data_IF_143599163980
#
_entry.id   IF_143599163980
#
_cell.length_a   1.000
_cell.length_b   1.000
_cell.length_c   1.000
_cell.angle_alpha   90.00
_cell.angle_beta   90.00
_cell.angle_gamma   90.00
#
_symmetry.space_group_name_H-M   'P 1'
#
loop_
_entity.id
_entity.type
_entity.pdbx_description
1 polymer ?
#
# COMPACT_ATOMS: atom_id res chain seq x y z
N UNK A 1 -2.59 -12.82 23.78
CA UNK A 1 -2.95 -12.08 22.60
C UNK A 1 -3.59 -13.03 21.84
N UNK A 2 -4.57 -12.40 21.18
CA UNK A 2 -5.26 -12.81 20.36
C UNK A 2 -5.19 -12.84 18.90
N UNK A 3 -4.61 -13.90 18.74
CA UNK A 3 -4.22 -14.67 17.30
C UNK A 3 -5.07 -13.97 16.03
N UNK A 4 -6.75 -13.97 16.45
CA UNK A 4 -7.50 -13.15 15.20
C UNK A 4 -7.61 -11.88 15.16
N UNK A 5 -7.39 -11.27 15.96
CA UNK A 5 -7.04 -9.92 15.76
C UNK A 5 -6.14 -9.51 15.12
N UNK A 6 -4.87 -10.10 15.32
CA UNK A 6 -3.71 -9.96 15.33
C UNK A 6 -3.41 -10.06 13.87
N UNK A 7 -4.41 -11.36 13.17
CA UNK A 7 -4.16 -11.28 11.29
C UNK A 7 -5.14 -10.31 11.21
N UNK A 8 -6.64 -10.06 11.63
CA UNK A 8 -6.95 -8.87 11.20
C UNK A 8 -6.54 -7.49 10.63
N UNK A 9 -5.45 -7.11 11.73
CA UNK A 9 -4.66 -6.20 11.91
C UNK A 9 -3.72 -5.97 10.95
N UNK A 10 -3.27 -7.51 10.81
CA UNK A 10 -1.95 -7.76 9.76
C UNK A 10 -2.74 -7.66 7.92
N UNK A 11 -4.11 -8.31 7.68
CA UNK A 11 -4.37 -7.85 6.72
C UNK A 11 -5.08 -6.62 6.28
N UNK A 12 -5.25 -5.57 7.49
CA UNK A 12 -5.98 -4.11 7.33
C UNK A 12 -4.74 -3.47 7.34
N UNK A 13 -3.50 -3.75 7.60
CA UNK A 13 -2.39 -2.87 7.38
C UNK A 13 -1.49 -3.62 5.97
N UNK A 14 -1.56 -4.34 5.70
CA UNK A 14 -1.55 -4.75 4.20
C UNK A 14 -1.87 -4.55 3.11
N UNK A 15 -3.93 -3.99 3.44
CA UNK A 15 -4.50 -3.31 2.49
C UNK A 15 -3.84 -1.55 2.46
N UNK A 16 -3.77 -0.99 3.70
CA UNK A 16 -3.44 0.54 4.13
C UNK A 16 -2.55 0.67 3.44
N UNK A 17 -1.23 -0.25 3.28
CA UNK A 17 0.07 -0.06 2.58
C UNK A 17 -0.28 0.27 1.17
N UNK A 18 -1.07 -0.85 0.48
CA UNK A 18 -1.18 -0.97 -0.81
C UNK A 18 -2.18 0.10 -1.23
N UNK A 19 -2.85 0.52 -0.37
CA UNK A 19 -3.95 1.80 -1.07
C UNK A 19 -2.57 3.13 -0.58
N UNK A 20 -2.51 3.45 0.36
CA UNK A 20 -1.10 4.74 0.63
C UNK A 20 -0.48 4.61 -0.38
N UNK A 21 0.60 3.07 -1.40
CA UNK A 21 1.12 3.31 -1.99
C UNK A 21 0.42 3.76 -3.62
N UNK A 22 -0.55 3.32 -3.94
CA UNK A 22 -1.61 3.37 -5.23
C UNK A 22 -1.81 5.14 -4.94
N UNK A 23 -2.00 5.78 -3.63
CA UNK A 23 -2.36 6.92 -3.42
C UNK A 23 -0.52 7.86 -3.67
N UNK A 24 0.13 7.80 -3.54
CA UNK A 24 1.54 8.33 -3.65
C UNK A 24 1.85 8.13 -4.38
N UNK A 25 1.68 7.00 -5.23
CA UNK A 25 2.09 7.03 -7.60
C UNK A 25 0.69 7.88 -7.73
N UNK A 26 -0.12 8.17 -7.34
CA UNK A 26 -0.89 9.06 -8.31
C UNK A 26 -0.28 10.71 -7.63
N UNK A 27 -0.25 10.98 -6.47
CA UNK A 27 0.41 12.31 -6.82
C UNK A 27 1.52 12.66 -7.45
N UNK A 28 2.42 11.56 -7.21
CA UNK A 28 3.87 11.96 -8.18
C UNK A 28 3.45 12.29 -9.26
N UNK A 29 2.35 11.31 -9.87
CA UNK A 29 1.74 11.43 -11.41
C UNK A 29 1.67 13.16 -11.33
N UNK A 30 0.55 13.46 -10.49
CA UNK A 30 0.10 15.10 -10.48
C UNK A 30 1.53 16.21 -10.41
N UNK A 31 2.69 15.51 -9.93
CA UNK A 31 3.88 16.33 -9.89
C UNK A 31 4.50 16.42 -10.83
N UNK A 32 4.45 15.13 -11.68
CA UNK A 32 5.31 14.92 -13.06
C UNK A 32 4.54 15.93 -14.25
N UNK A 33 3.22 15.65 -13.94
CA UNK A 33 2.56 16.32 -15.37
C UNK A 33 2.79 18.03 -14.82
N UNK A 34 2.88 18.27 -13.26
CA UNK A 34 3.14 19.75 -13.57
C UNK A 34 4.13 20.68 -13.51
N UNK A 35 5.34 19.91 -13.77
CA UNK A 35 6.35 20.00 -14.09
C UNK A 35 6.73 19.38 -15.67
N UNK A 36 6.16 18.67 -16.39
CA UNK A 36 5.98 18.55 -17.57
C UNK A 36 5.71 19.63 -18.48
N UNK A 37 4.41 20.39 -18.33
CA UNK A 37 3.34 21.18 -18.78
C UNK A 37 4.72 22.53 -18.76
N UNK A 38 5.00 22.74 -17.53
CA UNK A 38 6.25 23.73 -17.17
C UNK A 38 7.31 23.84 -18.30
N UNK A 39 7.82 22.33 -18.71
CA UNK A 39 8.92 22.08 -19.53
C UNK A 39 8.39 22.30 -20.62
N UNK A 40 7.51 21.95 -21.17
CA UNK A 40 6.51 22.03 -22.64
C UNK A 40 6.60 23.39 -22.62
N UNK A 41 5.98 24.31 -21.73
CA UNK A 41 5.71 25.79 -21.86
C UNK A 41 6.83 26.61 -22.48
N UNK A 42 8.11 26.51 -21.47
CA UNK A 42 9.25 27.13 -21.67
C UNK A 42 10.41 26.80 -23.10
N UNK A 43 9.61 25.42 -23.45
CA UNK A 43 10.39 24.79 -25.06
C UNK A 43 9.86 26.00 -26.37
N UNK A 44 8.43 25.97 -26.35
CA UNK A 44 7.63 25.89 -27.76
C UNK A 44 6.83 27.98 -28.15
N UNK A 45 7.47 28.31 -26.56
CA UNK A 45 6.86 29.67 -26.82
C UNK A 45 7.90 30.95 -26.86
N UNK A 46 7.67 32.02 -27.47
CA UNK A 46 8.30 33.53 -27.32
C UNK A 46 8.97 33.73 -26.08
N UNK A 47 10.45 33.73 -25.52
CA UNK A 47 10.67 34.13 -24.09
C UNK A 47 9.87 35.07 -23.41
N UNK A 48 10.04 36.17 -24.15
CA UNK A 48 9.32 37.14 -23.62
C UNK A 48 7.94 37.24 -23.19
N UNK A 49 7.12 36.61 -23.62
CA UNK A 49 5.79 36.02 -22.96
C UNK A 49 5.63 35.22 -21.91
N UNK A 50 6.49 34.30 -21.82
CA UNK A 50 6.75 33.63 -20.96
C UNK A 50 7.63 34.27 -19.66
N UNK A 51 8.41 35.11 -19.46
CA UNK A 51 8.85 35.64 -18.48
C UNK A 51 8.15 36.41 -18.05
N UNK A 52 6.84 37.27 -18.29
CA UNK A 52 6.22 37.84 -18.14
C UNK A 52 4.51 36.88 -17.05
N UNK A 53 4.76 35.71 -17.67
CA UNK A 53 3.77 35.07 -17.42
C UNK A 53 4.17 34.46 -16.02
N UNK A 54 5.50 33.88 -16.32
CA UNK A 54 5.79 33.09 -14.89
C UNK A 54 6.18 33.75 -13.33
N UNK A 55 5.99 34.38 -13.25
CA UNK A 55 6.35 35.27 -11.88
C UNK A 55 4.69 35.26 -11.33
N UNK A 56 3.39 35.04 -11.77
CA UNK A 56 2.55 34.43 -11.12
C UNK A 56 2.40 32.97 -10.93
N UNK A 57 2.65 32.48 -12.07
CA UNK A 57 2.49 31.07 -12.34
C UNK A 57 3.62 30.49 -11.51
N UNK A 58 4.86 31.18 -11.58
CA UNK A 58 5.88 29.99 -10.17
C UNK A 58 5.61 30.26 -8.61
N UNK A 59 4.44 31.73 -8.32
CA UNK A 59 3.79 31.79 -6.96
C UNK A 59 2.97 30.38 -6.73
N UNK A 60 2.27 30.24 -7.49
CA UNK A 60 1.24 29.24 -7.51
C UNK A 60 1.69 27.63 -8.09
N UNK A 61 2.49 27.88 -8.61
CA UNK A 61 3.03 26.09 -7.95
C UNK A 61 3.72 25.62 -7.32
N UNK A 62 4.62 27.01 -7.00
CA UNK A 62 5.08 27.11 -5.54
C UNK A 62 4.09 26.31 -4.39
N UNK A 63 3.21 26.79 -4.05
CA UNK A 63 2.02 26.19 -3.22
C UNK A 63 1.44 25.48 -3.57
N UNK A 64 1.29 25.03 -4.90
CA UNK A 64 0.88 23.40 -5.42
C UNK A 64 1.60 22.78 -5.12
N UNK A 65 3.04 22.90 -5.22
CA UNK A 65 4.26 22.08 -4.66
C UNK A 65 4.68 21.90 -3.04
N UNK A 66 4.29 22.96 -2.39
CA UNK A 66 4.09 23.04 -1.32
C UNK A 66 2.81 21.54 -0.69
N UNK A 67 2.07 21.97 -1.24
CA UNK A 67 0.67 21.16 -0.70
C UNK A 67 1.19 19.62 -1.69
N UNK A 68 1.16 19.19 -2.44
CA UNK A 68 1.87 18.05 -2.73
C UNK A 68 2.78 17.44 -1.54
N UNK A 69 3.99 18.14 -1.55
CA UNK A 69 5.25 18.01 -0.66
C UNK A 69 4.53 17.41 0.44
N UNK A 70 3.69 18.10 1.11
CA UNK A 70 3.03 18.10 2.99
C UNK A 70 1.96 16.91 2.54
N UNK A 71 1.07 16.59 1.14
CA UNK A 71 0.55 15.35 1.26
C UNK A 71 1.21 13.98 1.23
N UNK A 72 2.34 13.94 0.73
CA UNK A 72 3.47 13.11 0.35
C UNK A 72 3.59 12.95 1.60
N UNK A 73 4.35 13.62 2.21
CA UNK A 73 5.07 13.31 3.32
C UNK A 73 3.88 12.46 4.68
N UNK A 74 2.56 13.27 4.61
CA UNK A 74 1.33 12.17 5.76
C UNK A 74 1.47 11.08 5.04
N UNK A 75 1.53 10.73 3.50
CA UNK A 75 1.16 9.48 3.19
C UNK A 75 2.56 8.38 3.32
N UNK A 76 3.67 9.12 3.38
CA UNK A 76 4.71 8.27 3.57
C UNK A 76 4.83 7.90 5.41
N UNK A 77 4.23 8.84 6.02
CA UNK A 77 4.09 8.23 7.00
C UNK A 77 2.86 7.29 7.91
N UNK A 78 1.97 7.47 7.05
CA UNK A 78 1.15 6.24 7.42
C UNK A 78 1.90 5.15 6.52
N UNK A 79 2.32 5.41 5.73
CA UNK A 79 2.88 3.65 4.90
C UNK A 79 3.60 3.36 5.91
N UNK A 80 4.71 3.89 6.63
CA UNK A 80 5.70 3.55 7.62
C UNK A 80 5.04 3.02 8.67
N UNK A 81 3.55 3.89 9.47
CA UNK A 81 2.85 3.58 10.77
C UNK A 81 2.51 2.06 10.14
N UNK A 82 1.76 1.86 8.78
CA UNK A 82 0.85 0.38 8.36
C UNK A 82 1.93 -0.23 8.15
N UNK A 83 3.14 -0.49 7.58
CA UNK A 83 4.13 -1.35 7.62
C UNK A 83 4.42 -1.93 9.07
N UNK A 84 4.89 -0.97 9.78
CA UNK A 84 5.16 -1.37 11.36
C UNK A 84 4.15 -2.16 11.78
N UNK A 85 3.16 -1.90 11.96
CA UNK A 85 1.88 -2.96 12.50
C UNK A 85 1.77 -3.91 11.54
N UNK A 86 2.31 -4.16 9.77
CA UNK A 86 2.20 -4.96 9.46
C UNK A 86 3.56 -6.57 9.56
N UNK A 87 4.68 -5.60 10.22
CA UNK A 87 5.66 -6.42 10.50
C UNK A 87 5.46 -6.70 12.16
N UNK A 88 5.15 -6.56 12.57
CA UNK A 88 4.61 -6.54 14.43
C UNK A 88 3.32 -8.38 13.94
N UNK A 89 2.45 -7.66 13.44
CA UNK A 89 1.50 -9.45 13.56
C UNK A 89 2.19 -10.15 12.69
N UNK A 90 3.59 -9.93 11.35
CA UNK A 90 4.00 -10.80 11.05
C UNK A 90 5.23 -11.80 11.58
N UNK A 91 5.66 -11.21 13.08
CA UNK A 91 6.62 -11.62 13.62
C UNK A 91 5.61 -12.91 14.35
N UNK A 92 4.29 -12.39 14.93
CA UNK A 92 3.66 -13.59 15.54
C UNK A 92 3.05 -14.43 14.75
N UNK A 93 2.49 -14.25 13.42
CA UNK A 93 2.12 -15.24 12.58
C UNK A 93 3.37 -16.33 12.36
N UNK A 94 4.73 -15.51 11.91
CA UNK A 94 6.08 -17.20 11.72
C UNK A 94 6.46 -17.61 12.78
N UNK A 95 5.51 -17.49 14.03
CA UNK A 95 6.01 -18.61 15.30
C UNK A 95 4.42 -19.18 15.16
N UNK A 96 3.85 -19.57 14.24
CA UNK A 96 3.17 -20.53 13.67
C UNK A 96 3.47 -21.55 13.08
N UNK A 97 2.96 -22.59 12.96
CA UNK A 97 3.95 -24.11 12.37
C UNK A 97 3.55 -23.68 10.83
N UNK A 98 4.66 -24.15 10.00
CA UNK A 98 4.85 -23.60 8.63
C UNK A 98 3.58 -23.67 7.78
N UNK A 99 3.14 -24.84 7.90
CA UNK A 99 1.50 -25.45 6.98
C UNK A 99 0.45 -23.89 7.15
N UNK A 100 0.68 -23.65 8.36
CA UNK A 100 -0.14 -21.87 9.09
C UNK A 100 -0.14 -20.78 8.48
N UNK A 101 1.43 -21.03 8.31
CA UNK A 101 1.73 -20.07 7.42
C UNK A 101 1.41 -19.66 6.38
N UNK A 102 1.70 -20.75 5.42
CA UNK A 102 1.16 -20.83 3.89
C UNK A 102 -0.20 -20.30 3.65
N UNK A 103 -0.97 -21.32 4.53
CA UNK A 103 -2.42 -20.89 4.25
C UNK A 103 -2.66 -19.31 4.39
N UNK A 104 -2.43 -18.69 5.53
CA UNK A 104 -2.16 -17.31 5.64
C UNK A 104 -1.71 -16.50 4.59
N UNK A 105 -0.96 -17.11 4.16
CA UNK A 105 -0.30 -15.99 3.13
C UNK A 105 -0.81 -15.96 1.98
N UNK A 106 -1.44 -17.28 1.07
CA UNK A 106 -2.07 -17.70 0.00
C UNK A 106 -3.66 -16.89 0.21
N UNK A 107 -4.06 -16.74 1.52
CA UNK A 107 -5.69 -16.58 1.65
C UNK A 107 -5.92 -15.12 1.93
N UNK A 108 -4.72 -14.54 2.77
CA UNK A 108 -4.71 -13.32 2.91
C UNK A 108 -3.96 -12.24 2.09
N UNK A 109 -2.80 -12.95 1.99
CA UNK A 109 -1.45 -11.80 1.29
C UNK A 109 -1.70 -12.28 -0.34
N UNK A 110 -2.35 -13.43 -0.67
CA UNK A 110 -2.52 -13.42 -2.60
C UNK A 110 -4.21 -13.13 -2.19
N UNK A 111 -4.69 -13.45 -1.26
CA UNK A 111 -5.95 -13.21 -1.81
C UNK A 111 -6.83 -14.02 -2.74
N UNK A 112 -6.40 -15.47 -2.49
CA UNK A 112 -7.09 -16.46 -3.14
C UNK A 112 -7.96 -17.15 -2.56
N UNK A 113 -9.07 -17.41 -3.14
CA UNK A 113 -10.34 -17.91 -2.53
C UNK A 113 -9.89 -19.41 -1.95
N UNK A 114 -10.95 -19.92 -1.01
CA UNK A 114 -10.38 -21.12 -0.62
C UNK A 114 -10.13 -22.47 -1.63
N UNK A 115 -10.67 -22.48 -2.30
CA UNK A 115 -10.71 -23.34 -3.54
C UNK A 115 -9.00 -23.65 -3.98
N UNK A 116 -8.72 -22.46 -4.49
CA UNK A 116 -7.52 -21.93 -5.04
C UNK A 116 -7.03 -22.58 -3.87
N UNK A 117 -6.75 -21.91 -2.85
CA UNK A 117 -5.67 -22.18 -1.48
C UNK A 117 -5.43 -23.63 -1.46
N UNK A 118 -6.55 -24.43 -1.59
CA UNK A 118 -6.50 -25.46 -1.69
C UNK A 118 -5.80 -26.47 -3.31
N UNK A 119 -5.69 -25.96 -4.17
CA UNK A 119 -5.21 -26.38 -5.06
C UNK A 119 -3.53 -26.07 -5.07
N UNK A 120 -3.14 -25.22 -4.44
CA UNK A 120 -2.15 -25.14 -3.98
C UNK A 120 -1.31 -25.72 -2.91
N UNK A 121 -2.63 -26.57 -1.96
CA UNK A 121 -1.55 -26.96 -0.93
C UNK A 121 -2.42 -28.01 -1.40
N UNK A 122 -1.69 -29.43 -2.63
CA UNK A 122 -1.88 -30.38 -3.06
C UNK A 122 -2.31 -31.52 -1.58
N UNK A 123 -3.24 -32.23 -2.17
CA UNK A 123 -4.00 -33.44 -0.97
C UNK A 123 -5.34 -32.42 -0.03
N UNK A 124 -5.38 -31.39 -0.30
CA UNK A 124 -6.19 -30.45 0.64
C UNK A 124 -7.50 -30.33 0.47
N UNK A 125 -8.15 -30.04 1.09
CA UNK A 125 -9.77 -29.68 0.59
C UNK A 125 -10.09 -28.12 1.42
N UNK A 126 -10.75 -27.27 0.59
CA UNK A 126 -10.94 -26.41 1.27
C UNK A 126 -11.60 -25.99 2.53
N UNK A 127 -12.50 -27.20 2.69
CA UNK A 127 -13.07 -26.77 3.93
C UNK A 127 -12.41 -27.38 5.35
N UNK A 128 -10.83 -28.74 4.86
CA UNK A 128 -10.30 -28.72 5.91
C UNK A 128 -9.44 -28.00 6.54
N UNK A 129 -8.95 -26.97 5.08
CA UNK A 129 -8.13 -26.01 5.45
C UNK A 129 -8.71 -24.59 6.44
N UNK A 130 -10.26 -24.57 6.09
CA UNK A 130 -10.90 -23.59 6.82
C UNK A 130 -10.64 -23.98 8.11
N UNK A 131 -10.86 -25.29 8.22
CA UNK A 131 -10.65 -25.68 10.02
C UNK A 131 -9.42 -25.54 10.87
N UNK A 132 -8.76 -26.20 9.91
CA UNK A 132 -7.10 -26.05 10.42
C UNK A 132 -6.67 -24.72 10.61
N UNK A 133 -6.98 -23.78 10.13
CA UNK A 133 -6.66 -22.33 10.31
C UNK A 133 -7.42 -22.24 11.44
N UNK A 134 -9.44 -22.21 11.73
CA UNK A 134 -9.74 -21.58 12.42
C UNK A 134 -9.76 -22.53 14.02
N UNK A 135 -8.70 -23.96 13.47
CA UNK A 135 -8.51 -24.47 15.36
C UNK A 135 -7.12 -24.01 15.77
N UNK A 136 -6.71 -23.48 14.89
CA UNK A 136 -4.83 -22.51 15.02
C UNK A 136 -5.35 -21.50 16.00
N UNK A 137 -6.47 -20.50 15.60
CA UNK A 137 -7.01 -19.42 16.53
C UNK A 137 -7.27 -20.04 17.72
N UNK A 138 -8.44 -20.84 17.56
CA UNK A 138 -8.82 -21.60 18.83
C UNK A 138 -7.83 -22.03 19.93
N UNK A 139 -6.98 -22.31 19.40
CA UNK A 139 -5.99 -23.30 20.38
C UNK A 139 -4.74 -22.15 21.26
N UNK A 140 -4.91 -20.70 20.47
CA UNK A 140 -3.75 -19.61 20.97
C UNK A 140 -4.91 -18.25 21.12
#
# INVERSE_FOLDING_TARGET
>A
LNVKQVLNDYVDACELVRETEDDIAELEQKQSVVTSDKVKGSMNEHPYTQQSFNIEGLAYDEKRNERLTKEMDILSKRREKANSVRLQALEVINQAPIRIQRIIRFRYEKKLTWEEVADRMKGSTSGGLKMELKRFFEEK
#
